data_IF_792721329546
#
_entry.id   IF_792721329546
#
_cell.length_a   1.000
_cell.length_b   1.000
_cell.length_c   1.000
_cell.angle_alpha   90.00
_cell.angle_beta   90.00
_cell.angle_gamma   90.00
#
_symmetry.space_group_name_H-M   'P 1'
#
loop_
_entity.id
_entity.type
_entity.pdbx_description
1 polymer ?
#
# COMPACT_ATOMS: atom_id res chain seq x y z
N UNK A 1 42.18 -4.50 -40.15
CA UNK A 1 40.76 -4.03 -39.14
C UNK A 1 39.72 -4.84 -38.83
N UNK A 2 39.08 -5.57 -38.69
CA UNK A 2 37.98 -5.65 -38.32
C UNK A 2 37.51 -6.10 -36.71
N UNK A 3 37.45 -4.86 -35.79
CA UNK A 3 36.96 -4.88 -34.64
C UNK A 3 35.42 -4.07 -34.88
N UNK A 4 34.84 -4.80 -33.57
CA UNK A 4 33.65 -4.11 -32.59
C UNK A 4 32.30 -3.65 -33.72
N UNK A 5 31.26 -4.24 -32.99
CA UNK A 5 30.36 -3.97 -32.62
C UNK A 5 29.29 -4.85 -32.14
N UNK A 6 29.08 -5.40 -31.17
CA UNK A 6 28.26 -6.07 -30.96
C UNK A 6 27.68 -5.01 -29.47
N UNK A 7 26.96 -4.83 -29.62
CA UNK A 7 26.35 -3.79 -29.12
C UNK A 7 25.03 -4.61 -27.45
N UNK A 8 25.63 -5.22 -26.59
CA UNK A 8 24.43 -5.60 -25.87
C UNK A 8 23.88 -4.58 -25.39
N UNK A 9 22.23 -4.77 -26.19
CA UNK A 9 21.01 -4.37 -24.95
C UNK A 9 20.80 -4.74 -23.82
N UNK A 10 21.59 -5.02 -22.90
CA UNK A 10 21.20 -5.22 -21.56
C UNK A 10 19.93 -4.37 -20.93
N UNK A 11 18.93 -4.66 -21.30
CA UNK A 11 17.06 -3.90 -20.59
C UNK A 11 17.60 -4.71 -19.28
N UNK A 12 17.99 -3.42 -18.47
CA UNK A 12 17.72 -3.11 -16.88
C UNK A 12 16.12 -3.04 -16.44
N UNK A 13 16.11 -4.27 -16.76
CA UNK A 13 14.30 -4.02 -15.53
C UNK A 13 14.69 -3.83 -14.28
N UNK A 14 15.10 -2.48 -13.93
CA UNK A 14 15.39 -2.72 -12.12
C UNK A 14 14.07 -2.57 -11.94
N UNK A 15 13.93 -3.43 -10.55
CA UNK A 15 13.35 -4.08 -9.85
C UNK A 15 12.63 -2.98 -9.06
N UNK A 16 11.19 -2.52 -9.26
CA UNK A 16 10.48 -1.51 -8.68
C UNK A 16 10.85 -1.45 -7.08
N UNK A 17 11.15 -2.04 -6.44
CA UNK A 17 12.03 -2.60 -5.16
C UNK A 17 13.54 -1.10 -5.08
N UNK A 18 13.62 -0.82 -5.54
CA UNK A 18 14.87 -0.24 -5.73
C UNK A 18 14.31 1.85 -5.79
N UNK A 19 12.93 1.95 -6.21
CA UNK A 19 12.82 3.67 -5.92
C UNK A 19 11.44 3.67 -4.73
N UNK A 20 11.76 2.30 -3.64
CA UNK A 20 10.92 3.04 -2.74
C UNK A 20 11.99 3.70 -1.33
N UNK A 21 11.52 5.24 -1.08
CA UNK A 21 12.40 5.81 -0.29
C UNK A 21 11.98 5.47 1.06
N UNK A 22 12.75 4.76 1.92
CA UNK A 22 12.40 4.45 3.07
C UNK A 22 11.91 5.77 4.03
N UNK A 23 11.10 5.17 5.11
CA UNK A 23 10.67 6.55 5.80
C UNK A 23 11.44 5.93 6.95
N UNK A 24 11.79 6.99 7.56
CA UNK A 24 12.21 7.04 8.88
C UNK A 24 11.46 6.33 10.37
N UNK A 25 11.66 5.45 10.69
CA UNK A 25 10.93 4.96 12.24
C UNK A 25 12.13 4.82 13.02
N UNK A 26 11.50 4.39 14.58
CA UNK A 26 12.53 3.89 15.57
C UNK A 26 13.01 2.79 15.22
N UNK A 27 14.23 2.57 15.24
CA UNK A 27 14.87 0.85 15.47
C UNK A 27 13.87 0.12 16.19
N UNK A 28 13.93 0.34 17.36
CA UNK A 28 12.87 -0.08 18.65
C UNK A 28 11.75 -0.75 17.84
N UNK A 29 10.88 -0.46 17.16
CA UNK A 29 9.78 -0.80 16.70
C UNK A 29 9.73 -2.12 15.58
N UNK A 30 11.27 -2.03 15.39
CA UNK A 30 11.88 -3.55 14.63
C UNK A 30 10.93 -3.90 13.13
N UNK A 31 10.14 -2.67 12.31
CA UNK A 31 9.85 -2.39 11.48
C UNK A 31 10.40 -1.36 10.53
N UNK A 32 9.97 -1.94 9.00
CA UNK A 32 10.66 -1.04 7.92
C UNK A 32 9.55 -0.71 7.79
N UNK A 33 9.42 0.85 6.53
CA UNK A 33 8.17 1.71 5.94
C UNK A 33 8.34 2.42 4.87
N UNK A 34 8.05 1.90 4.12
CA UNK A 34 8.34 2.81 2.56
C UNK A 34 6.70 3.06 1.65
N UNK A 35 7.40 3.68 0.91
CA UNK A 35 6.27 3.77 -0.13
C UNK A 35 6.81 3.37 -1.36
N UNK A 36 5.85 2.12 -2.01
CA UNK A 36 5.96 1.43 -3.31
C UNK A 36 5.56 2.22 -4.47
N UNK A 37 5.67 2.44 -5.15
CA UNK A 37 5.37 3.35 -6.58
C UNK A 37 5.45 2.63 -7.35
N UNK A 38 4.20 2.60 -8.26
CA UNK A 38 3.99 1.67 -9.67
C UNK A 38 3.35 2.68 -10.30
N UNK A 39 3.25 2.49 -12.11
CA UNK A 39 2.38 2.75 -13.08
C UNK A 39 1.31 1.85 -13.52
N UNK A 40 0.19 2.26 -13.94
CA UNK A 40 -0.68 1.70 -14.97
C UNK A 40 -1.61 2.69 -15.54
N UNK A 41 -1.58 1.85 -16.81
CA UNK A 41 -2.37 2.91 -17.64
C UNK A 41 -1.86 4.37 -17.99
N UNK A 42 -0.74 4.41 -17.74
CA UNK A 42 -0.35 5.94 -17.66
C UNK A 42 -0.35 6.83 -16.66
N UNK A 43 -1.01 6.05 -14.95
CA UNK A 43 -1.69 6.77 -14.42
C UNK A 43 -0.50 5.84 -12.74
N UNK A 44 -0.97 6.71 -11.70
CA UNK A 44 0.04 6.39 -10.15
C UNK A 44 -0.60 5.23 -9.62
N UNK A 45 0.13 4.17 -9.06
CA UNK A 45 -0.03 3.60 -8.14
C UNK A 45 0.71 3.86 -6.87
N UNK A 46 -0.13 3.88 -5.32
CA UNK A 46 0.87 3.82 -4.67
C UNK A 46 0.82 3.31 -3.52
N UNK A 47 1.68 2.11 -2.80
CA UNK A 47 1.11 1.60 -1.30
C UNK A 47 1.84 1.60 -0.27
N UNK A 48 1.60 2.84 0.54
CA UNK A 48 2.52 2.59 1.88
C UNK A 48 2.26 0.85 2.47
N UNK A 49 3.81 0.48 3.09
CA UNK A 49 4.20 -0.67 3.53
C UNK A 49 5.08 -0.43 4.69
N UNK A 50 4.21 -0.73 5.85
CA UNK A 50 5.22 -1.50 6.74
C UNK A 50 5.62 -2.61 7.47
N UNK A 51 6.83 -3.31 6.85
CA UNK A 51 7.40 -4.74 7.12
C UNK A 51 7.68 -5.16 8.48
N UNK A 52 7.49 -5.72 9.17
CA UNK A 52 7.86 -6.63 10.43
C UNK A 52 8.91 -7.39 10.72
N UNK A 53 9.88 -7.48 10.80
CA UNK A 53 11.20 -8.51 11.58
C UNK A 53 10.37 -9.78 11.93
N UNK A 54 9.49 -9.65 12.53
CA UNK A 54 8.27 -10.79 12.89
C UNK A 54 6.72 -10.74 12.80
N UNK A 55 6.38 -11.62 12.76
CA UNK A 55 4.54 -11.68 12.74
C UNK A 55 4.34 -11.26 13.94
N UNK A 56 3.46 -10.16 13.70
CA UNK A 56 3.16 -9.19 14.73
C UNK A 56 0.94 -9.55 14.68
N UNK A 57 0.84 -9.58 16.13
CA UNK A 57 -1.19 -9.01 15.71
C UNK A 57 -1.85 -7.67 15.23
N UNK A 58 -2.10 -7.70 14.37
CA UNK A 58 -2.53 -6.28 13.79
C UNK A 58 -4.15 -5.81 13.54
N UNK A 59 -4.55 -4.84 13.68
CA UNK A 59 -6.03 -5.00 13.60
C UNK A 59 -6.20 -4.02 12.42
N UNK A 60 -7.16 -4.62 11.28
CA UNK A 60 -7.09 -3.83 10.41
C UNK A 60 -8.90 -3.75 10.21
N UNK A 61 -9.50 -2.09 9.50
CA UNK A 61 -10.96 -2.19 9.69
C UNK A 61 -11.39 -3.07 8.69
N UNK A 62 -10.47 -3.68 7.74
CA UNK A 62 -11.75 -4.46 6.79
C UNK A 62 -11.44 -5.97 7.26
N UNK A 63 -10.38 -6.75 7.47
CA UNK A 63 -10.13 -7.79 7.93
C UNK A 63 -10.16 -8.32 9.30
N UNK A 64 -9.88 -7.15 10.29
CA UNK A 64 -10.37 -7.37 11.96
C UNK A 64 -8.50 -7.66 12.31
N UNK A 65 -8.48 -8.51 13.29
CA UNK A 65 -7.67 -9.25 14.61
C UNK A 65 -6.56 -9.90 13.11
N UNK A 66 -5.59 -9.70 12.34
CA UNK A 66 -4.30 -10.84 11.45
C UNK A 66 -3.45 -10.60 12.21
N UNK A 67 -2.85 -12.23 12.33
CA UNK A 67 -1.34 -12.00 12.67
C UNK A 67 -0.65 -11.66 10.96
N UNK A 68 0.33 -10.81 10.96
CA UNK A 68 0.93 -10.15 9.71
C UNK A 68 2.76 -9.96 10.12
N UNK A 69 3.09 -9.87 8.26
CA UNK A 69 4.39 -9.73 8.62
C UNK A 69 4.81 -8.39 7.90
N UNK A 70 3.33 -7.66 7.20
CA UNK A 70 3.67 -6.77 7.00
C UNK A 70 1.87 -5.98 7.19
N UNK A 71 1.77 -4.64 6.72
CA UNK A 71 0.56 -3.74 6.97
C UNK A 71 0.77 -3.30 5.42
N UNK A 72 -0.38 -2.89 4.74
CA UNK A 72 -0.52 -1.99 3.43
C UNK A 72 -1.66 -1.05 3.89
N UNK A 73 -1.51 0.29 3.19
CA UNK A 73 -2.27 1.29 2.33
C UNK A 73 -2.13 1.38 1.44
N UNK A 74 -3.01 1.13 0.22
CA UNK A 74 -2.90 1.24 -1.09
C UNK A 74 -3.63 2.41 -1.42
N UNK A 75 -3.31 3.35 -2.44
CA UNK A 75 -4.04 4.14 -3.46
C UNK A 75 -3.91 4.34 -4.95
N UNK A 76 -5.04 4.83 -5.41
CA UNK A 76 -4.19 4.78 -7.14
C UNK A 76 -5.17 6.35 -7.39
N UNK A 77 -4.74 6.90 -8.50
CA UNK A 77 -5.08 8.00 -9.30
C UNK A 77 -6.21 7.40 -9.23
N UNK A 78 -7.26 8.67 -9.11
CA UNK A 78 -8.76 8.69 -8.94
C UNK A 78 -9.20 8.08 -10.34
N UNK A 79 -8.84 8.53 -11.54
CA UNK A 79 -9.10 8.07 -13.12
C UNK A 79 -8.68 6.58 -12.95
N UNK A 80 -7.51 5.93 -12.78
CA UNK A 80 -7.21 4.44 -12.48
C UNK A 80 -8.03 3.52 -11.35
N UNK A 81 -8.89 4.56 -10.41
CA UNK A 81 -9.50 3.55 -9.16
C UNK A 81 -10.83 3.28 -9.89
N UNK A 82 -11.36 4.34 -10.67
CA UNK A 82 -12.67 4.43 -11.31
C UNK A 82 -12.39 2.67 -12.76
N UNK A 83 -11.68 3.38 -13.31
CA UNK A 83 -11.25 2.18 -14.55
C UNK A 83 -11.38 0.73 -13.58
N UNK A 84 -9.94 0.48 -12.77
CA UNK A 84 -10.13 -0.66 -12.24
C UNK A 84 -11.47 -1.28 -11.33
N UNK A 85 -11.73 -0.32 -10.38
CA UNK A 85 -13.38 -0.90 -10.08
C UNK A 85 -14.25 -1.52 -11.14
N UNK A 86 -14.38 -0.49 -12.06
CA UNK A 86 -15.45 -1.24 -13.08
C UNK A 86 -14.74 -2.44 -14.04
N UNK A 87 -13.33 -2.37 -13.87
CA UNK A 87 -12.49 -3.40 -15.00
C UNK A 87 -12.59 -4.86 -13.65
N UNK A 88 -12.61 -4.77 -12.32
CA UNK A 88 -13.00 -5.64 -11.36
C UNK A 88 -14.12 -6.01 -10.89
N UNK A 89 -14.90 -5.04 -11.68
CA UNK A 89 -16.54 -5.42 -10.58
C UNK A 89 -17.17 -6.53 -11.44
N UNK A 90 -17.16 -7.50 -10.56
CA UNK A 90 -17.83 -8.41 -10.34
C UNK A 90 -19.33 -8.15 -9.87
N UNK A 91 -20.76 -9.34 -9.60
CA UNK A 91 -21.66 -9.44 -9.80
C UNK A 91 -22.68 -8.88 -8.69
N UNK A 92 -21.48 -9.16 -7.51
CA UNK A 92 -21.80 -8.19 -6.32
C UNK A 92 -21.52 -6.83 -6.04
N UNK A 93 -20.63 -6.42 -6.91
CA UNK A 93 -20.47 -5.14 -7.02
C UNK A 93 -19.36 -4.62 -6.05
N UNK A 94 -18.34 -5.78 -5.97
CA UNK A 94 -16.94 -4.87 -4.88
C UNK A 94 -16.10 -5.55 -5.88
N UNK A 95 -16.10 -4.58 -7.10
CA UNK A 95 -15.04 -4.16 -8.32
C UNK A 95 -13.67 -3.53 -7.01
N UNK A 96 -13.89 -2.80 -6.28
CA UNK A 96 -12.34 -1.98 -5.41
C UNK A 96 -12.27 -2.96 -4.31
N UNK A 97 -12.66 -3.68 -3.45
CA UNK A 97 -12.31 -4.89 -3.01
C UNK A 97 -11.21 -5.76 -3.83
N UNK A 98 -12.23 -6.40 -4.70
CA UNK A 98 -11.02 -7.33 -5.78
C UNK A 98 -9.83 -6.55 -6.31
N UNK A 99 -9.92 -5.58 -6.52
CA UNK A 99 -8.67 -4.69 -7.29
C UNK A 99 -7.59 -4.52 -6.07
N UNK A 100 -8.33 -4.45 -4.37
CA UNK A 100 -7.30 -4.43 -3.03
C UNK A 100 -6.65 -5.76 -3.17
N UNK A 101 -7.75 -6.72 -3.54
CA UNK A 101 -7.24 -7.88 -2.79
C UNK A 101 -6.16 -8.51 -4.04
N UNK A 102 -6.27 -8.19 -5.11
CA UNK A 102 -5.13 -7.99 -6.24
C UNK A 102 -3.78 -7.49 -5.78
N UNK A 103 -4.21 -6.35 -5.68
CA UNK A 103 -2.46 -5.71 -5.05
C UNK A 103 -2.20 -6.40 -3.48
N UNK A 104 -2.91 -6.76 -2.95
CA UNK A 104 -2.29 -7.70 -1.75
C UNK A 104 -1.44 -8.90 -2.14
N UNK A 105 -2.30 -8.99 -3.17
CA UNK A 105 -1.43 -10.63 -3.67
C UNK A 105 -0.33 -10.23 -4.46
N UNK A 106 -0.22 -9.55 -5.27
CA UNK A 106 1.08 -8.78 -5.81
C UNK A 106 2.09 -8.56 -4.64
N UNK A 107 1.64 -7.70 -4.32
CA UNK A 107 2.72 -7.37 -2.70
C UNK A 107 3.64 -8.49 -2.41
N UNK A 108 2.36 -9.39 -1.58
CA UNK A 108 2.72 -10.51 -0.89
C UNK A 108 3.58 -11.41 -2.05
N UNK A 109 3.61 -11.37 -3.08
CA UNK A 109 4.78 -12.28 -3.96
C UNK A 109 5.97 -11.16 -4.06
N UNK A 110 5.71 -10.25 -4.00
CA UNK A 110 7.58 -9.20 -4.16
C UNK A 110 7.82 -9.30 -2.60
N UNK A 111 7.10 -9.56 -1.92
CA UNK A 111 7.67 -9.73 -0.70
C UNK A 111 7.90 -11.10 -0.20
N UNK A 112 7.68 -12.28 -1.08
CA UNK A 112 8.04 -13.43 -0.72
C UNK A 112 7.22 -13.68 0.36
N UNK A 113 5.88 -13.47 0.85
CA UNK A 113 5.15 -13.48 1.76
C UNK A 113 3.56 -14.52 1.17
N UNK A 114 2.87 -14.74 2.22
CA UNK A 114 1.16 -15.00 1.71
C UNK A 114 0.57 -13.89 1.73
N UNK A 115 -0.23 -14.03 1.00
CA UNK A 115 -1.32 -13.02 0.84
C UNK A 115 -1.96 -13.03 2.78
N UNK A 116 -2.20 -13.44 3.29
CA UNK A 116 -2.64 -13.81 4.71
C UNK A 116 -1.33 -13.48 5.36
N UNK A 117 -0.44 -12.85 5.25
CA UNK A 117 0.68 -12.46 5.90
C UNK A 117 0.67 -10.70 6.00
N UNK A 118 -0.52 -10.52 5.50
CA UNK A 118 -0.59 -8.78 4.86
C UNK A 118 -1.39 -8.65 5.63
N UNK A 119 -2.08 -7.61 6.50
CA UNK A 119 -3.41 -6.68 6.37
C UNK A 119 -3.18 -5.87 5.63
N UNK A 120 -4.92 -5.24 5.36
CA UNK A 120 -4.75 -4.25 3.94
C UNK A 120 -5.82 -3.15 4.52
N UNK A 121 -5.43 -2.10 4.14
CA UNK A 121 -6.68 -0.71 3.60
C UNK A 121 -6.25 -0.52 1.71
N UNK A 122 -7.25 0.19 1.49
CA UNK A 122 -7.35 1.06 0.48
C UNK A 122 -7.57 2.34 0.72
N UNK A 123 -7.31 3.46 0.59
CA UNK A 123 -7.53 4.80 0.78
C UNK A 123 -7.57 5.58 -0.60
N UNK A 124 -8.73 6.74 -0.49
CA UNK A 124 -8.07 7.91 -1.19
C UNK A 124 -7.31 8.55 -1.28
N UNK A 125 -6.19 8.61 -0.20
CA UNK A 125 -5.07 9.53 0.31
C UNK A 125 -3.94 9.02 -0.44
N UNK A 126 -3.58 10.20 -1.04
CA UNK A 126 -2.19 10.24 -1.73
C UNK A 126 -1.04 9.56 -1.21
N UNK A 127 -0.21 8.68 -1.49
CA UNK A 127 0.70 8.55 -0.06
C UNK A 127 2.07 9.54 -0.02
N UNK A 128 1.91 10.25 -0.85
CA UNK A 128 3.07 11.52 -0.87
C UNK A 128 2.67 12.36 0.04
N UNK A 129 1.15 12.59 0.44
CA UNK A 129 0.96 13.29 1.58
C UNK A 129 0.49 12.44 3.33
N UNK A 130 1.59 12.34 3.18
CA UNK A 130 1.80 11.16 4.51
C UNK A 130 3.09 12.15 5.74
N UNK A 131 2.50 11.95 6.89
CA UNK A 131 2.66 12.77 8.10
C UNK A 131 3.30 11.25 8.79
N UNK A 132 4.62 11.57 9.52
CA UNK A 132 5.27 10.47 10.61
C UNK A 132 5.61 11.29 11.83
N UNK A 133 5.19 10.46 12.89
CA UNK A 133 4.90 11.51 14.06
C UNK A 133 5.13 9.80 15.02
N UNK A 134 6.37 10.27 15.88
CA UNK A 134 6.43 8.75 17.08
C UNK A 134 6.71 9.79 18.39
N UNK A 135 5.97 9.13 19.33
CA UNK A 135 5.91 9.47 20.69
C UNK A 135 6.36 8.39 21.26
N UNK A 136 7.05 8.86 22.34
CA UNK A 136 7.27 7.36 23.76
C UNK A 136 6.49 7.88 24.68
N UNK A 137 6.34 6.64 25.32
CA UNK A 137 4.98 6.46 26.93
C UNK A 137 5.56 5.50 27.34
N UNK A 138 6.91 5.80 27.87
CA UNK A 138 7.35 4.60 28.69
C UNK A 138 6.65 3.65 29.32
N UNK A 139 6.64 2.23 28.98
CA UNK A 139 7.56 1.32 28.23
C UNK A 139 7.17 1.33 26.35
N UNK A 140 5.95 1.93 26.00
CA UNK A 140 5.56 2.05 25.22
C UNK A 140 6.15 3.33 24.17
N UNK A 141 6.78 2.67 22.81
CA UNK A 141 7.08 3.53 21.63
C UNK A 141 5.98 3.44 20.74
N UNK A 142 5.06 4.63 20.07
CA UNK A 142 4.43 4.69 19.25
C UNK A 142 5.10 5.64 18.05
N UNK A 143 4.10 4.87 17.20
CA UNK A 143 4.87 5.69 15.40
C UNK A 143 3.48 5.69 15.05
N UNK A 144 2.85 6.69 14.43
CA UNK A 144 1.79 6.94 13.46
C UNK A 144 2.55 7.51 12.52
N UNK A 145 1.93 6.55 11.17
CA UNK A 145 2.00 6.98 9.51
C UNK A 145 0.37 7.25 9.22
N UNK A 146 0.61 8.83 9.11
CA UNK A 146 -1.11 9.69 8.60
C UNK A 146 -0.90 9.77 6.99
N UNK A 147 -2.02 9.31 6.55
CA UNK A 147 -2.15 9.54 5.22
C UNK A 147 -3.23 10.91 5.34
N UNK A 148 -3.13 11.94 4.25
CA UNK A 148 -4.41 12.86 4.09
C UNK A 148 -4.65 13.19 2.67
N UNK A 149 -5.40 13.98 1.78
CA UNK A 149 -5.65 14.46 0.91
C UNK A 149 -7.05 13.62 -0.26
N UNK A 150 -7.42 12.51 0.59
CA UNK A 150 -8.92 12.26 0.40
C UNK A 150 -9.67 13.76 -0.17
N UNK A 151 -10.27 13.33 -1.76
CA UNK A 151 -11.10 14.47 -1.73
C UNK A 151 -12.33 14.11 -2.13
N UNK A 152 -12.80 12.90 -2.91
CA UNK A 152 -14.12 12.75 -2.95
C UNK A 152 -14.71 11.57 -2.20
N UNK A 153 -13.86 10.60 -1.74
CA UNK A 153 -14.63 9.23 -1.18
C UNK A 153 -14.07 9.27 0.19
N UNK A 154 -13.88 10.73 1.33
CA UNK A 154 -13.43 10.79 1.98
C UNK A 154 -15.05 11.44 3.09
N UNK A 155 -15.30 10.35 3.85
CA UNK A 155 -16.49 10.52 4.78
C UNK A 155 -16.14 11.43 5.80
N UNK A 156 -16.39 12.82 5.89
CA UNK A 156 -15.95 13.78 7.51
C UNK A 156 -16.53 12.66 8.73
N UNK A 157 -16.11 12.61 9.66
CA UNK A 157 -16.64 11.66 10.74
C UNK A 157 -17.45 12.69 11.50
N UNK A 158 -18.27 12.21 11.96
CA UNK A 158 -19.23 13.63 12.33
C UNK A 158 -20.26 14.17 11.35
N UNK A 159 -20.00 14.79 10.62
CA UNK A 159 -20.40 15.83 9.62
C UNK A 159 -21.09 14.74 8.39
N UNK A 160 -20.62 13.64 7.79
CA UNK A 160 -20.86 12.88 6.44
C UNK A 160 -22.08 11.88 6.57
N UNK A 161 -22.75 11.69 5.94
CA UNK A 161 -23.59 10.29 6.44
C UNK A 161 -23.10 9.52 4.92
N UNK A 162 -23.34 7.92 5.39
CA UNK A 162 -23.18 7.02 4.51
C UNK A 162 -24.54 5.92 4.26
N UNK A 163 -25.13 5.71 3.26
CA UNK A 163 -26.26 4.38 3.02
C UNK A 163 -25.62 3.71 2.85
N UNK A 164 -24.09 3.14 3.22
CA UNK A 164 -23.49 1.83 2.72
C UNK A 164 -22.54 1.77 4.27
N UNK A 165 -22.95 0.32 5.41
CA UNK A 165 -22.02 -0.12 5.92
C UNK A 165 -21.17 -1.25 5.21
N UNK A 166 -19.63 -0.74 5.50
CA UNK A 166 -18.98 -2.06 5.54
C UNK A 166 -19.49 -3.27 6.21
N UNK A 167 -19.06 -4.42 5.70
CA UNK A 167 -19.04 -5.49 6.15
C UNK A 167 -17.83 -6.41 5.58
#
# INVERSE_FOLDING_TARGET
MRNLMIAVFTLLMIPALLLAADIQIPENLQARAYVLKAERDGLWEKSLVVQFAKKRRTLGTLDGFVDAYAVLNHSAHPLLWQKVSEKFMSQDGRGGKLYTDFIQQKIAKDLKLKKNDINKIATAANMDNLAVVTKEFKPLTVTVLATAGAKTNAIRTGVDESSHIEG
#
